data_IF_982583527699
#
_entry.id   IF_982583527699
#
_cell.length_a   1.000
_cell.length_b   1.000
_cell.length_c   1.000
_cell.angle_alpha   90.00
_cell.angle_beta   90.00
_cell.angle_gamma   90.00
#
_symmetry.space_group_name_H-M   'P 1'
#
loop_
_entity.id
_entity.type
_entity.pdbx_description
1 polymer ?
#
# COMPACT_ATOMS: atom_id res chain seq x y z
N UNK A 1 25.47 -6.41 -11.45
CA UNK A 1 25.56 -5.10 -10.46
C UNK A 1 24.18 -4.09 -10.59
N UNK A 2 23.74 -3.36 -11.84
CA UNK A 2 23.00 -2.60 -11.60
C UNK A 2 21.26 -2.72 -11.13
N UNK A 3 20.90 -3.79 -10.95
CA UNK A 3 19.63 -4.19 -10.85
C UNK A 3 19.20 -4.26 -9.64
N UNK A 4 20.17 -4.39 -8.10
CA UNK A 4 20.05 -4.10 -6.76
C UNK A 4 19.97 -2.81 -6.54
N UNK A 5 21.03 -2.17 -7.32
CA UNK A 5 20.69 -0.35 -6.52
C UNK A 5 19.49 0.13 -7.24
N UNK A 6 18.98 -0.15 -8.30
CA UNK A 6 17.58 0.14 -8.58
C UNK A 6 16.47 -0.10 -7.74
N UNK A 7 16.20 -1.40 -7.18
CA UNK A 7 15.39 -1.80 -6.49
C UNK A 7 15.61 -1.62 -5.15
N UNK A 8 16.74 -1.48 -4.44
CA UNK A 8 16.89 -0.35 -3.37
C UNK A 8 16.15 1.11 -3.35
N UNK A 9 16.25 1.62 -4.59
CA UNK A 9 15.74 2.58 -4.45
C UNK A 9 14.50 2.95 -4.95
N UNK A 10 13.45 1.78 -4.64
CA UNK A 10 11.72 2.13 -4.57
C UNK A 10 11.54 2.63 -3.34
N UNK A 11 10.89 3.13 -3.43
CA UNK A 11 10.07 4.25 -2.58
C UNK A 11 8.21 3.87 -2.48
N UNK A 12 7.44 3.54 -1.15
CA UNK A 12 5.59 3.18 -1.64
C UNK A 12 5.59 4.62 -1.69
N UNK A 13 5.92 5.42 -1.93
CA UNK A 13 5.50 7.11 -2.51
C UNK A 13 4.84 7.54 -3.62
N UNK A 14 3.31 7.72 -3.64
CA UNK A 14 2.68 8.03 -4.79
C UNK A 14 3.14 8.91 -5.50
N UNK A 15 3.88 9.76 -5.06
CA UNK A 15 3.82 11.42 -5.28
C UNK A 15 2.71 12.20 -4.77
N UNK A 16 1.78 11.89 -3.71
CA UNK A 16 1.27 12.70 -3.04
C UNK A 16 1.23 12.13 -1.40
N UNK A 17 1.88 13.17 -0.69
CA UNK A 17 2.01 12.81 0.67
C UNK A 17 0.71 13.97 1.86
N UNK A 18 0.17 12.95 1.98
CA UNK A 18 -1.14 13.67 2.78
C UNK A 18 -0.56 14.01 4.27
N UNK A 19 0.42 13.48 4.87
CA UNK A 19 1.01 13.08 6.20
C UNK A 19 1.63 14.74 6.42
N UNK A 20 2.38 15.15 5.13
CA UNK A 20 2.69 16.87 5.60
C UNK A 20 1.34 17.76 5.95
N UNK A 21 0.26 17.20 5.72
CA UNK A 21 -0.88 18.20 5.99
C UNK A 21 -2.01 17.64 7.54
N UNK A 22 -1.14 16.75 8.29
CA UNK A 22 -1.35 16.09 9.40
C UNK A 22 -1.82 14.82 9.47
N UNK A 23 -2.27 14.19 8.41
CA UNK A 23 -2.63 12.56 8.54
C UNK A 23 -1.69 11.59 9.12
N UNK A 24 -2.21 10.82 9.49
CA UNK A 24 -1.85 9.47 10.25
C UNK A 24 -1.45 8.47 9.80
N UNK A 25 -2.11 8.29 8.67
CA UNK A 25 -2.01 7.57 7.73
C UNK A 25 -2.04 8.16 5.93
N UNK A 26 -1.29 7.90 5.40
CA UNK A 26 -0.81 8.71 4.04
C UNK A 26 -1.84 8.08 3.29
N UNK A 27 -2.50 9.20 2.16
CA UNK A 27 -3.77 8.66 1.61
C UNK A 27 -3.18 8.53 0.12
N UNK A 28 -2.39 8.30 -0.07
CA UNK A 28 -1.39 7.86 -1.66
C UNK A 28 -1.11 6.37 -1.08
N UNK A 29 0.11 6.26 -0.40
CA UNK A 29 0.98 4.88 -0.06
C UNK A 29 -0.11 4.31 1.04
N UNK A 30 -0.58 4.82 1.70
CA UNK A 30 -1.23 4.31 3.22
C UNK A 30 0.23 4.25 4.18
N UNK A 31 1.42 4.06 3.99
CA UNK A 31 2.54 4.41 5.26
C UNK A 31 2.03 5.43 6.31
N UNK A 32 2.43 4.34 7.53
CA UNK A 32 1.85 5.71 8.76
C UNK A 32 2.91 6.63 8.37
N UNK A 33 2.42 7.94 9.09
CA UNK A 33 2.96 8.94 9.02
C UNK A 33 4.73 8.99 9.45
N UNK A 34 4.71 8.11 10.78
CA UNK A 34 6.34 7.92 11.33
C UNK A 34 7.40 6.95 10.11
N UNK A 35 6.41 5.85 9.77
CA UNK A 35 6.97 5.09 8.66
C UNK A 35 7.86 6.85 7.50
N UNK A 36 6.90 7.40 7.12
CA UNK A 36 6.91 8.41 6.03
C UNK A 36 8.22 8.84 6.70
N UNK A 37 8.65 9.48 7.97
CA UNK A 37 9.23 10.36 8.18
C UNK A 37 10.86 9.84 8.44
N UNK A 38 10.66 8.39 8.66
CA UNK A 38 11.89 7.72 9.16
C UNK A 38 12.28 6.64 7.79
N UNK A 39 11.67 6.34 6.73
CA UNK A 39 12.21 5.75 5.84
C UNK A 39 13.58 4.94 5.56
N UNK A 40 14.04 6.45 5.03
CA UNK A 40 15.76 6.94 4.75
C UNK A 40 15.99 5.71 6.07
N UNK A 41 16.23 6.00 7.15
CA UNK A 41 16.68 5.55 8.57
C UNK A 41 16.35 4.15 8.52
N UNK A 42 15.43 3.33 7.87
CA UNK A 42 15.10 2.02 8.31
C UNK A 42 16.15 1.16 7.65
N UNK A 43 15.93 0.13 8.30
CA UNK A 43 17.43 -1.03 7.53
C UNK A 43 16.09 -2.01 6.21
N UNK A 44 16.85 -2.01 5.49
CA UNK A 44 16.68 -3.17 4.21
C UNK A 44 15.08 -4.10 5.10
N UNK A 45 15.49 -4.60 6.01
CA UNK A 45 13.93 -5.78 6.62
C UNK A 45 13.03 -5.02 7.04
N UNK A 46 13.62 -3.76 7.71
CA UNK A 46 12.05 -2.78 7.88
C UNK A 46 11.25 -2.37 6.74
N UNK A 47 12.06 -1.80 6.07
CA UNK A 47 11.45 -1.69 4.95
C UNK A 47 10.37 -2.69 3.70
N UNK A 48 11.00 -3.76 3.91
CA UNK A 48 10.50 -4.90 3.97
C UNK A 48 9.38 -5.40 4.31
N UNK A 49 9.35 -5.46 5.80
CA UNK A 49 8.12 -5.54 6.41
C UNK A 49 6.98 -4.11 5.87
N UNK A 50 7.59 -2.80 6.04
CA UNK A 50 6.36 -2.17 4.87
C UNK A 50 5.81 -2.59 4.39
N UNK A 51 6.80 -2.93 3.65
CA UNK A 51 6.10 -2.88 2.01
C UNK A 51 5.38 -4.42 1.78
N UNK A 52 5.30 -5.76 2.69
CA UNK A 52 5.00 -6.64 2.73
C UNK A 52 3.37 -5.93 3.30
N UNK A 53 3.51 -5.61 4.63
CA UNK A 53 1.53 -5.08 5.27
C UNK A 53 1.02 -4.25 3.83
N UNK A 54 1.77 -3.50 2.92
CA UNK A 54 1.17 -2.56 2.35
C UNK A 54 0.49 -3.56 0.96
N UNK A 55 1.28 -4.34 0.63
CA UNK A 55 1.19 -5.04 -0.34
C UNK A 55 -0.01 -6.25 0.20
N UNK A 56 -0.16 -6.58 1.27
CA UNK A 56 -1.00 -7.34 1.71
C UNK A 56 -2.17 -6.96 1.89
N UNK A 57 -2.69 -5.28 1.98
CA UNK A 57 -3.85 -4.61 2.07
C UNK A 57 -4.02 -4.48 0.75
N UNK A 58 -3.50 -4.18 -0.24
CA UNK A 58 -4.02 -3.89 -1.93
C UNK A 58 -4.51 -5.71 -2.03
N UNK A 59 -3.84 -6.68 -1.69
CA UNK A 59 -4.27 -7.73 -1.91
C UNK A 59 -5.75 -8.56 -1.46
N UNK A 60 -6.02 -7.96 -0.21
CA UNK A 60 -7.09 -8.21 0.43
C UNK A 60 -8.49 -7.63 -0.20
N UNK A 61 -7.94 -5.99 -0.53
CA UNK A 61 -8.83 -5.03 -1.43
C UNK A 61 -9.21 -5.82 -2.82
N UNK A 62 -8.17 -5.21 -3.69
CA UNK A 62 -7.95 -5.24 -5.13
C UNK A 62 -8.25 -6.85 -5.79
N UNK A 63 -7.76 -7.86 -4.93
CA UNK A 63 -7.77 -9.23 -5.62
C UNK A 63 -9.79 -9.43 -5.20
N UNK A 64 -10.42 -9.40 -4.43
CA UNK A 64 -11.80 -9.79 -4.81
C UNK A 64 -12.64 -8.67 -5.76
N UNK A 65 -12.37 -7.25 -5.50
CA UNK A 65 -12.60 -6.22 -6.63
C UNK A 65 -12.56 -6.59 -7.81
N UNK A 66 -11.21 -7.28 -8.37
CA UNK A 66 -11.41 -7.76 -9.74
C UNK A 66 -11.21 -9.02 -10.23
N UNK A 67 -12.33 -9.77 -10.29
CA UNK A 67 -12.41 -11.31 -10.46
C UNK A 67 -12.26 -12.00 -11.56
N UNK A 68 -11.86 -11.22 -12.78
CA UNK A 68 -12.28 -11.14 -13.77
C UNK A 68 -9.98 -10.92 -14.39
N UNK A 69 -9.51 -9.85 -13.88
CA UNK A 69 -7.96 -9.98 -13.79
C UNK A 69 -7.32 -11.05 -13.98
N UNK A 70 -6.53 -11.13 -15.10
CA UNK A 70 -5.76 -11.86 -15.73
C UNK A 70 -4.34 -11.59 -15.21
N UNK A 71 -3.06 -11.90 -14.38
CA UNK A 71 -2.18 -11.34 -13.76
C UNK A 71 -1.17 -11.53 -14.51
N UNK A 72 -1.19 -12.46 -15.63
CA UNK A 72 -0.01 -12.27 -16.22
C UNK A 72 -0.05 -10.89 -17.71
N UNK A 73 -1.39 -10.99 -17.89
CA UNK A 73 -1.45 -9.69 -18.64
C UNK A 73 -1.92 -8.49 -17.88
N UNK A 74 -1.65 -8.38 -16.85
CA UNK A 74 -1.48 -7.39 -15.69
C UNK A 74 0.30 -6.95 -15.78
N UNK A 75 0.83 -7.95 -15.18
CA UNK A 75 2.09 -7.63 -15.34
C UNK A 75 2.83 -6.99 -16.43
N UNK A 76 2.43 -8.07 -17.63
CA UNK A 76 2.47 -7.18 -19.37
C UNK A 76 2.64 -5.73 -19.45
N UNK A 77 1.00 -5.24 -18.96
CA UNK A 77 0.96 -4.39 -19.31
C UNK A 77 1.46 -3.12 -18.58
N UNK A 78 1.68 -3.41 -17.01
CA UNK A 78 1.96 -2.46 -16.25
C UNK A 78 3.55 -2.51 -16.54
N UNK A 79 4.35 -3.28 -16.87
CA UNK A 79 6.01 -3.19 -17.55
C UNK A 79 5.99 -2.91 -18.55
N UNK A 80 5.26 -2.73 -19.31
CA UNK A 80 5.27 -1.89 -21.00
C UNK A 80 5.09 -0.54 -20.57
N UNK A 81 4.67 0.04 -19.55
CA UNK A 81 4.28 0.82 -19.55
C UNK A 81 5.39 1.78 -18.69
N UNK A 82 6.64 0.92 -18.21
CA UNK A 82 7.56 1.88 -17.58
C UNK A 82 7.95 1.64 -15.77
N UNK A 83 6.55 0.78 -15.60
CA UNK A 83 6.29 1.16 -14.22
C UNK A 83 7.58 -0.34 -13.45
N UNK A 84 8.22 0.34 -12.51
CA UNK A 84 9.02 -0.68 -11.62
C UNK A 84 8.47 -1.32 -10.49
N UNK A 85 7.85 -2.94 -10.81
CA UNK A 85 7.39 -3.62 -9.92
C UNK A 85 9.22 -4.22 -9.00
N UNK A 86 8.96 -4.64 -7.88
CA UNK A 86 9.79 -5.28 -6.98
C UNK A 86 9.57 -6.46 -7.73
N UNK A 87 10.67 -7.36 -7.19
CA UNK A 87 10.35 -8.61 -7.80
C UNK A 87 9.50 -9.42 -6.60
N UNK A 88 9.51 -9.37 -5.32
CA UNK A 88 8.68 -9.57 -4.77
C UNK A 88 7.15 -9.04 -4.88
N UNK A 89 6.59 -8.35 -5.26
CA UNK A 89 5.57 -7.62 -5.55
C UNK A 89 4.52 -8.35 -5.66
N UNK A 90 2.80 -8.43 -5.02
CA UNK A 90 2.20 -8.84 -4.89
C UNK A 90 1.23 -8.84 -5.64
N UNK A 91 0.09 -9.46 -6.21
CA UNK A 91 -0.55 -9.78 -7.54
C UNK A 91 -1.56 -8.58 -6.88
N UNK A 92 -2.35 -7.72 -5.77
CA UNK A 92 -2.82 -5.96 -5.42
C UNK A 92 -1.59 -5.44 -6.04
N UNK A 93 -0.68 -5.68 -5.81
CA UNK A 93 0.31 -4.86 -6.23
C UNK A 93 0.41 -3.95 -7.65
N UNK A 94 0.82 -5.06 -8.58
CA UNK A 94 0.08 -5.56 -9.94
C UNK A 94 -1.18 -4.99 -10.24
N UNK A 95 -2.21 -5.30 -9.59
CA UNK A 95 -3.53 -4.94 -10.23
C UNK A 95 -3.65 -3.38 -9.52
N UNK A 96 -2.64 -2.58 -8.43
CA UNK A 96 -2.88 -1.27 -8.11
C UNK A 96 -2.30 -0.55 -9.29
N UNK A 97 -1.19 -0.83 -9.74
CA UNK A 97 -0.52 -0.05 -10.67
C UNK A 97 -1.44 -0.27 -11.89
N UNK A 98 -1.80 -1.40 -12.63
CA UNK A 98 -2.77 -1.24 -13.48
C UNK A 98 -3.83 -0.05 -13.44
N UNK A 99 -4.59 -0.52 -12.71
CA UNK A 99 -5.77 0.11 -12.08
C UNK A 99 -5.39 1.59 -12.20
N UNK A 100 -4.27 2.44 -11.54
CA UNK A 100 -3.66 4.12 -11.25
C UNK A 100 -3.68 4.14 -12.64
N UNK A 101 -2.93 3.41 -13.87
CA UNK A 101 -2.79 3.72 -15.21
C UNK A 101 -4.28 4.36 -16.08
N UNK A 102 -5.09 3.30 -15.81
CA UNK A 102 -6.36 3.36 -16.27
C UNK A 102 -7.04 4.64 -15.67
N UNK A 103 -7.19 4.95 -14.38
CA UNK A 103 -7.98 6.05 -14.02
C UNK A 103 -7.14 7.30 -14.79
N UNK A 104 -5.97 7.18 -14.65
CA UNK A 104 -5.03 8.33 -15.54
C UNK A 104 -5.90 7.88 -17.41
N UNK A 105 -6.15 7.58 -17.76
CA UNK A 105 -6.67 7.11 -19.09
C UNK A 105 -7.56 5.68 -19.03
N UNK A 106 -9.07 6.20 -19.09
CA UNK A 106 -9.67 4.83 -19.39
C UNK A 106 -9.73 4.09 -20.49
N UNK A 107 -9.05 4.26 -21.31
CA UNK A 107 -8.48 3.91 -22.54
C UNK A 107 -7.81 2.77 -22.91
N UNK A 108 -7.15 2.47 -21.79
CA UNK A 108 -5.76 1.67 -21.53
C UNK A 108 -6.64 0.72 -20.64
N UNK A 109 -8.23 0.68 -19.92
CA UNK A 109 -8.59 -0.74 -19.35
C UNK A 109 -8.87 -2.09 -20.51
N UNK A 110 -9.13 -1.89 -21.47
CA UNK A 110 -9.29 -2.80 -22.67
C UNK A 110 -7.94 -3.84 -22.99
N UNK A 111 -6.77 -3.35 -22.20
CA UNK A 111 -5.28 -3.49 -22.72
C UNK A 111 -4.88 -3.89 -21.39
N UNK A 112 -5.64 -4.03 -20.55
CA UNK A 112 -4.84 -4.09 -18.98
C UNK A 112 -4.69 -4.94 -18.36
N UNK A 113 -5.65 -6.23 -18.68
CA UNK A 113 -5.88 -7.28 -18.59
C UNK A 113 -6.70 -7.61 -17.22
N UNK A 114 -6.89 -5.98 -16.48
CA UNK A 114 -8.03 -6.13 -14.92
C UNK A 114 -9.34 -6.80 -15.45
N UNK A 115 -10.04 -6.77 -16.43
CA UNK A 115 -11.38 -7.28 -16.72
C UNK A 115 -12.05 -6.26 -16.69
N UNK A 116 -12.00 -5.39 -17.01
CA UNK A 116 -13.13 -3.99 -16.54
C UNK A 116 -12.90 -3.49 -18.11
N UNK A 117 -14.33 -2.33 -18.01
CA UNK A 117 -14.24 -1.51 -19.07
C UNK A 117 -14.08 0.07 -19.01
N UNK A 118 -13.97 0.37 -19.47
CA UNK A 118 -13.52 1.86 -19.59
C UNK A 118 -14.40 2.44 -18.41
N UNK A 119 -15.75 2.54 -18.85
CA UNK A 119 -16.47 3.08 -17.76
C UNK A 119 -16.77 2.46 -16.39
N UNK A 120 -15.91 1.31 -16.21
CA UNK A 120 -15.86 1.12 -14.97
C UNK A 120 -14.53 1.50 -13.97
N UNK A 121 -13.74 2.15 -14.45
CA UNK A 121 -12.40 2.73 -14.05
C UNK A 121 -12.66 3.74 -12.67
N UNK A 122 -13.27 4.85 -13.02
CA UNK A 122 -13.48 5.90 -11.95
C UNK A 122 -14.16 5.38 -10.62
N UNK A 123 -15.42 4.54 -10.89
CA UNK A 123 -16.23 4.18 -9.54
C UNK A 123 -15.56 2.87 -8.86
N UNK A 124 -14.77 2.07 -9.83
CA UNK A 124 -13.48 1.26 -8.92
C UNK A 124 -12.56 1.40 -8.19
N UNK A 125 -11.54 2.99 -8.67
CA UNK A 125 -10.94 3.41 -8.24
C UNK A 125 -11.51 4.13 -6.91
N UNK A 126 -12.37 4.83 -7.19
CA UNK A 126 -13.18 6.09 -6.13
C UNK A 126 -13.38 4.66 -5.07
N UNK A 127 -13.65 3.57 -4.96
CA UNK A 127 -13.87 2.44 -4.28
C UNK A 127 -12.70 1.60 -3.47
N UNK A 128 -12.10 1.29 -4.21
CA UNK A 128 -10.48 1.44 -4.11
C UNK A 128 -9.68 2.17 -3.25
N UNK A 129 -9.55 2.95 -3.23
CA UNK A 129 -9.01 4.45 -2.26
C UNK A 129 -9.97 4.59 -1.51
N UNK A 130 -11.18 4.50 -1.18
CA UNK A 130 -12.28 4.07 -0.02
C UNK A 130 -12.15 3.02 1.17
N UNK A 131 -12.15 1.95 0.74
CA UNK A 131 -11.61 0.66 1.15
C UNK A 131 -10.39 0.59 1.88
N UNK A 132 -9.31 0.86 0.97
CA UNK A 132 -7.92 0.94 1.42
C UNK A 132 -7.20 1.69 2.39
N UNK A 133 -7.86 2.95 2.55
CA UNK A 133 -7.70 3.91 3.37
C UNK A 133 -8.42 3.13 4.43
N UNK A 134 -9.62 2.86 4.23
CA UNK A 134 -9.90 2.37 5.95
C UNK A 134 -9.86 1.10 6.82
N UNK A 135 -8.92 0.27 5.77
CA UNK A 135 -8.67 -0.75 6.42
C UNK A 135 -7.56 -0.09 6.37
N UNK A 136 -6.21 0.78 6.07
CA UNK A 136 -4.84 0.99 6.22
C UNK A 136 -5.49 2.10 7.82
N UNK A 137 -6.40 3.04 8.09
CA UNK A 137 -6.51 3.58 8.79
C UNK A 137 -7.14 2.55 10.51
N UNK A 138 -7.66 1.57 10.09
CA UNK A 138 -7.60 0.67 11.22
C UNK A 138 -6.72 -0.74 11.58
N UNK A 139 -5.74 -0.30 10.54
CA UNK A 139 -4.40 -1.18 11.11
C UNK A 139 -3.36 -0.41 12.12
N UNK A 140 -3.79 1.47 11.81
CA UNK A 140 -3.10 2.27 12.60
C UNK A 140 -3.30 1.95 14.17
N UNK A 141 -4.85 2.21 14.31
CA UNK A 141 -6.08 2.22 15.49
C UNK A 141 -5.76 0.94 16.23
N UNK A 142 -5.41 0.43 15.47
CA UNK A 142 -5.00 -1.15 16.20
C UNK A 142 -3.42 -0.95 16.92
N UNK A 143 -2.51 -0.70 16.34
CA UNK A 143 -1.14 -0.77 16.71
C UNK A 143 -0.98 0.62 17.75
N UNK A 144 -1.80 1.54 17.66
CA UNK A 144 -1.77 2.16 18.67
C UNK A 144 -2.84 1.97 19.79
N UNK A 145 -3.82 1.39 19.55
CA UNK A 145 -4.47 0.70 20.99
C UNK A 145 -3.43 0.05 21.83
N UNK A 146 -3.02 -1.22 21.07
CA UNK A 146 -2.04 -2.26 21.76
C UNK A 146 -0.89 -1.72 21.69
N UNK A 147 -0.58 -0.63 21.98
CA UNK A 147 1.04 0.04 21.99
C UNK A 147 0.19 0.50 23.62
N UNK A 148 -0.62 1.71 23.79
CA UNK A 148 -1.27 2.35 24.74
C UNK A 148 -2.29 0.99 25.78
N UNK A 149 -2.24 -0.01 25.87
CA UNK A 149 -2.99 -1.34 26.18
C UNK A 149 -1.50 -1.74 27.23
N UNK A 150 -0.53 -1.61 26.36
CA UNK A 150 0.86 -2.54 27.34
C UNK A 150 1.22 -1.05 27.82
N UNK A 151 1.73 -0.33 27.84
CA UNK A 151 2.18 0.84 28.67
C UNK A 151 1.30 0.70 29.57
N UNK A 152 -0.37 0.78 29.35
CA UNK A 152 -0.66 0.96 30.49
C UNK A 152 -0.71 -0.18 31.36
N UNK A 153 -0.71 -1.25 31.17
CA UNK A 153 -0.63 -2.38 31.54
C UNK A 153 0.98 -2.45 32.44
N UNK A 154 2.14 -1.83 32.02
CA UNK A 154 3.25 -1.99 32.53
C UNK A 154 3.55 -0.44 34.02
N UNK A 155 2.29 0.40 33.77
CA UNK A 155 2.32 1.00 34.92
C UNK A 155 1.59 1.06 35.54
N UNK A 156 0.45 -0.06 35.92
CA UNK A 156 0.15 -0.52 36.97
C UNK A 156 1.08 -1.69 37.76
N UNK A 157 1.68 -2.71 36.56
CA UNK A 157 2.22 -3.80 37.52
C UNK A 157 3.68 -2.93 38.22
N UNK A 158 4.10 -1.93 37.36
CA UNK A 158 5.12 -1.17 38.61
C UNK A 158 4.32 -0.46 39.40
N UNK A 159 3.11 -0.24 39.76
CA UNK A 159 2.57 1.11 41.05
C UNK A 159 2.64 -0.43 42.28
N UNK A 160 2.30 -1.88 41.64
CA UNK A 160 1.77 -2.70 42.68
C UNK A 160 3.06 -3.82 43.07
N UNK A 161 4.11 -3.03 42.67
CA UNK A 161 5.56 -3.39 43.18
C UNK A 161 6.14 -2.37 43.97
N UNK A 162 5.76 -1.52 44.51
CA UNK A 162 5.84 -0.43 45.17
C UNK A 162 4.83 -0.35 46.33
N UNK A 163 4.27 -1.06 46.58
CA UNK A 163 3.21 -1.09 47.88
C UNK A 163 3.69 -2.40 48.50
#
# INVERSE_FOLDING_TARGET
MSTDRRIASLTPCAGRCSTVFGDSVCRGCRRFNHEVIRWNGYTPEQQTAVWQRLDAQLDQILVPMLPFARLPQVEHFVLSKRVRLRPDASAGRKLYHALKLCEKNKHLADDSGLGIQAAQVKPLWQEFERRVLALATASYDLAFLRADGISQHLLKVSLEEDD
#
